data_IF_621567691931
#
_entry.id   IF_621567691931
#
_cell.length_a   1.000
_cell.length_b   1.000
_cell.length_c   1.000
_cell.angle_alpha   90.00
_cell.angle_beta   90.00
_cell.angle_gamma   90.00
#
_symmetry.space_group_name_H-M   'P 1'
#
loop_
_entity.id
_entity.type
_entity.pdbx_description
1 polymer ?
#
# COMPACT_ATOMS: atom_id res chain seq x y z
N UNK A 1 8.65 -29.18 18.49
CA UNK A 1 7.50 -30.29 18.93
C UNK A 1 6.30 -29.56 18.28
N UNK A 2 5.87 -30.51 17.20
CA UNK A 2 4.83 -30.73 16.81
C UNK A 2 3.58 -30.97 16.94
N UNK A 3 2.02 -30.44 17.43
CA UNK A 3 1.08 -30.79 18.14
C UNK A 3 0.19 -30.64 17.31
N UNK A 4 -0.80 -31.83 17.41
CA UNK A 4 -2.30 -31.86 16.89
C UNK A 4 -3.41 -31.22 18.01
N UNK A 5 -4.35 -29.90 17.11
CA UNK A 5 -5.22 -29.55 17.91
C UNK A 5 -5.65 -30.20 16.56
N UNK A 6 -7.04 -29.62 17.97
CA UNK A 6 -8.75 -29.73 17.57
C UNK A 6 -8.88 -28.50 17.02
N UNK A 7 -9.76 -28.02 15.58
CA UNK A 7 -9.95 -27.10 15.92
C UNK A 7 -11.45 -26.90 15.99
N UNK A 8 -11.63 -25.39 16.89
CA UNK A 8 -13.57 -25.31 16.78
C UNK A 8 -13.97 -24.93 15.69
N UNK A 9 -15.59 -25.17 15.76
CA UNK A 9 -16.09 -25.08 14.55
C UNK A 9 -16.48 -23.51 14.55
N UNK A 10 -15.99 -22.87 15.27
CA UNK A 10 -16.37 -21.28 15.10
C UNK A 10 -15.52 -20.54 14.09
N UNK A 11 -14.63 -21.39 13.59
CA UNK A 11 -13.34 -20.75 12.57
C UNK A 11 -13.55 -21.22 11.33
N UNK A 12 -13.28 -20.93 10.31
CA UNK A 12 -13.36 -21.08 8.98
C UNK A 12 -12.01 -21.58 8.61
N UNK A 13 -11.90 -22.91 8.20
CA UNK A 13 -10.77 -24.01 7.61
C UNK A 13 -10.23 -22.93 6.44
N UNK A 14 -10.79 -22.05 5.53
CA UNK A 14 -10.25 -21.62 4.12
C UNK A 14 -9.35 -20.50 4.84
N UNK A 15 -9.65 -19.55 6.05
CA UNK A 15 -8.53 -18.47 6.71
C UNK A 15 -7.58 -19.13 7.21
N UNK A 16 -7.10 -20.59 7.41
CA UNK A 16 -5.86 -21.17 7.87
C UNK A 16 -4.84 -21.45 6.71
N UNK A 17 -3.83 -20.27 7.15
CA UNK A 17 -2.77 -20.50 5.85
C UNK A 17 -1.47 -21.09 6.78
N UNK A 18 -0.62 -21.91 6.03
CA UNK A 18 0.26 -22.39 6.65
C UNK A 18 1.38 -20.98 7.21
N UNK A 19 2.15 -21.11 8.61
CA UNK A 19 2.44 -20.36 9.17
C UNK A 19 1.87 -18.91 9.62
N UNK A 20 0.48 -19.09 9.72
CA UNK A 20 -0.61 -17.87 10.42
C UNK A 20 0.03 -18.01 11.87
N UNK A 21 0.02 -17.21 12.46
CA UNK A 21 -0.37 -17.53 14.12
C UNK A 21 -1.70 -17.50 14.66
N UNK A 22 -1.51 -18.44 15.58
CA UNK A 22 -3.09 -19.22 15.74
C UNK A 22 -3.17 -18.83 17.44
N UNK A 23 -3.95 -18.60 18.02
CA UNK A 23 -4.42 -18.68 19.16
C UNK A 23 -4.83 -19.88 19.74
N UNK A 24 -4.14 -20.55 20.53
CA UNK A 24 -4.97 -21.84 21.42
C UNK A 24 -5.41 -21.56 22.48
N UNK A 25 -5.86 -22.37 23.03
CA UNK A 25 -6.67 -22.22 24.56
C UNK A 25 -5.71 -22.80 25.36
N UNK A 26 -5.02 -22.57 26.39
CA UNK A 26 -4.40 -23.07 27.61
C UNK A 26 -4.33 -24.65 27.79
N UNK A 27 -5.69 -25.05 28.69
CA UNK A 27 -5.42 -25.99 29.10
C UNK A 27 -6.11 -27.29 27.91
N UNK A 28 -6.54 -26.95 26.58
CA UNK A 28 -7.26 -28.08 25.71
C UNK A 28 -5.96 -28.13 24.41
N UNK A 29 -5.10 -27.10 24.48
CA UNK A 29 -4.79 -26.65 23.07
C UNK A 29 -5.64 -27.00 21.85
N UNK A 30 -7.22 -26.32 22.43
CA UNK A 30 -8.01 -26.28 21.10
C UNK A 30 -7.36 -24.89 20.20
N UNK A 31 -7.58 -24.89 18.67
CA UNK A 31 -7.55 -23.79 17.86
C UNK A 31 -8.80 -23.15 17.93
N UNK A 32 -8.45 -21.43 18.63
CA UNK A 32 -9.70 -20.37 18.82
C UNK A 32 -9.45 -19.38 18.26
N UNK A 33 -8.40 -18.83 17.80
CA UNK A 33 -8.71 -17.68 16.82
C UNK A 33 -7.53 -17.95 15.61
N UNK A 34 -6.91 -17.48 14.37
CA UNK A 34 -6.09 -16.94 12.93
C UNK A 34 -5.92 -15.29 14.26
N UNK A 35 -4.86 -15.86 14.95
CA UNK A 35 -4.25 -13.57 14.66
C UNK A 35 -3.68 -13.27 13.64
N UNK A 36 -4.04 -11.80 13.62
CA UNK A 36 -3.71 -11.10 12.61
C UNK A 36 -2.65 -11.62 12.11
N UNK A 37 -2.28 -11.81 10.87
CA UNK A 37 -0.83 -11.50 10.32
C UNK A 37 0.35 -10.73 10.85
N UNK A 38 0.86 -11.02 11.89
CA UNK A 38 1.87 -9.75 11.90
C UNK A 38 2.82 -9.19 11.16
N UNK A 39 1.80 -8.08 10.65
CA UNK A 39 3.06 -7.13 9.95
C UNK A 39 3.91 -6.92 11.01
N UNK A 40 5.35 -7.55 10.49
CA UNK A 40 6.15 -6.83 10.67
C UNK A 40 6.28 -5.36 11.32
N UNK A 41 7.20 -4.94 12.17
CA UNK A 41 6.95 -3.21 12.58
C UNK A 41 7.79 -2.71 11.28
N UNK A 42 8.48 -3.10 10.51
CA UNK A 42 8.89 -2.46 9.68
C UNK A 42 7.96 -2.32 8.74
N UNK A 43 7.38 -3.19 8.31
CA UNK A 43 5.58 -2.49 7.22
C UNK A 43 4.83 -1.72 7.76
N UNK A 44 4.76 -2.29 9.16
CA UNK A 44 3.98 -0.49 9.60
C UNK A 44 4.68 0.68 9.96
N UNK A 45 5.68 0.85 10.08
CA UNK A 45 6.47 2.03 9.50
C UNK A 45 6.38 2.50 8.44
N UNK A 46 6.31 1.92 7.45
CA UNK A 46 6.00 2.08 6.06
C UNK A 46 5.03 2.28 5.27
N UNK A 47 3.78 1.85 6.17
CA UNK A 47 2.16 2.36 6.43
C UNK A 47 2.30 3.64 7.08
N UNK A 48 2.67 5.11 6.79
CA UNK A 48 2.38 6.07 7.16
C UNK A 48 0.45 6.04 7.04
N UNK A 49 -0.03 5.81 7.50
CA UNK A 49 -1.57 5.90 7.85
C UNK A 49 -1.89 7.63 8.19
N UNK A 50 -0.96 8.41 8.18
CA UNK A 50 -1.15 9.74 8.10
C UNK A 50 -0.95 10.02 6.65
N UNK A 51 -2.35 10.54 6.22
CA UNK A 51 -2.40 11.20 5.14
C UNK A 51 -1.84 12.56 4.93
N UNK A 52 -0.71 13.16 4.28
CA UNK A 52 -0.39 14.30 4.09
C UNK A 52 -1.50 15.50 3.98
N UNK A 53 -1.26 16.58 4.93
CA UNK A 53 -2.09 17.78 4.14
C UNK A 53 -1.89 18.74 3.32
N UNK A 54 -1.26 18.45 2.12
CA UNK A 54 -0.74 19.14 1.46
C UNK A 54 -1.92 19.00 0.06
N UNK A 55 -1.97 19.72 -0.87
CA UNK A 55 -3.02 19.75 -2.04
C UNK A 55 -2.22 20.01 -3.18
N UNK A 56 -2.83 19.58 -4.53
CA UNK A 56 -1.94 20.05 -5.67
C UNK A 56 -2.22 21.61 -5.96
N UNK A 57 -2.54 22.43 -5.33
CA UNK A 57 -3.09 23.40 -4.61
C UNK A 57 -1.89 24.67 -4.78
N UNK A 58 -1.14 23.82 -3.14
CA UNK A 58 0.03 24.00 -2.91
C UNK A 58 1.43 24.11 -3.19
N UNK A 59 1.35 23.43 -5.01
CA UNK A 59 2.35 23.42 -5.32
C UNK A 59 2.33 24.28 -6.74
N UNK A 60 3.30 25.17 -6.81
CA UNK A 60 3.34 26.36 -7.86
C UNK A 60 4.11 25.82 -9.00
N UNK A 61 3.27 25.99 -9.79
CA UNK A 61 3.61 25.45 -11.52
C UNK A 61 3.77 23.48 -11.55
N UNK A 62 4.56 23.41 -12.60
CA UNK A 62 4.49 21.62 -12.73
C UNK A 62 3.28 21.56 -13.65
N UNK A 63 1.83 21.91 -14.46
CA UNK A 63 0.76 21.75 -14.56
C UNK A 63 1.30 20.46 -15.19
N UNK A 64 2.09 20.15 -16.08
CA UNK A 64 2.05 19.01 -17.07
C UNK A 64 2.54 17.80 -16.26
N UNK A 65 3.24 18.03 -15.55
CA UNK A 65 3.60 16.51 -14.75
C UNK A 65 2.74 16.43 -13.17
N UNK A 66 1.87 17.60 -13.01
CA UNK A 66 0.97 17.20 -12.15
C UNK A 66 -0.28 16.14 -13.04
N UNK A 67 -0.58 17.10 -13.63
CA UNK A 67 -1.59 15.77 -14.81
C UNK A 67 -1.16 14.80 -15.09
N UNK A 68 0.42 14.71 -15.61
CA UNK A 68 0.47 12.77 -16.04
C UNK A 68 0.61 12.24 -15.07
N UNK A 69 1.17 12.78 -13.46
CA UNK A 69 0.94 11.55 -12.12
C UNK A 69 -0.41 11.65 -12.03
N UNK A 70 -1.55 12.39 -11.93
CA UNK A 70 -2.79 12.14 -11.91
C UNK A 70 -3.42 11.29 -12.64
N UNK A 71 -3.09 11.36 -14.06
CA UNK A 71 -3.93 10.32 -15.46
C UNK A 71 -2.98 9.06 -14.69
N UNK A 72 -1.87 8.85 -14.45
CA UNK A 72 -0.76 7.20 -13.65
C UNK A 72 -1.41 6.71 -12.54
N UNK A 73 -2.08 7.91 -11.92
CA UNK A 73 -2.57 7.40 -10.66
C UNK A 73 -3.95 7.30 -10.26
N UNK A 74 -4.91 7.98 -10.89
CA UNK A 74 -6.17 8.33 -10.43
C UNK A 74 -6.79 7.80 -11.84
N UNK A 75 -6.33 7.90 -13.08
CA UNK A 75 -6.94 7.35 -14.15
C UNK A 75 -7.49 5.97 -14.20
N UNK A 76 -6.13 4.77 -13.88
CA UNK A 76 -6.45 3.26 -13.54
C UNK A 76 -6.98 3.10 -12.44
N UNK A 77 -7.43 3.78 -11.63
CA UNK A 77 -8.31 3.77 -9.80
C UNK A 77 -9.93 4.25 -10.66
N UNK A 78 -10.25 5.06 -11.64
CA UNK A 78 -11.27 5.13 -11.80
C UNK A 78 -12.07 4.95 -13.00
N UNK A 79 -11.34 4.26 -13.96
CA UNK A 79 -11.99 4.11 -15.33
C UNK A 79 -10.55 2.57 -15.92
N UNK A 80 -10.92 1.73 -14.99
CA UNK A 80 -10.01 0.37 -15.18
C UNK A 80 -10.81 0.33 -16.38
N UNK A 81 -11.84 0.28 -16.90
CA UNK A 81 -12.62 -0.80 -18.29
C UNK A 81 -11.66 -0.16 -19.13
N UNK A 82 -11.08 1.41 -19.21
CA UNK A 82 -10.86 1.71 -20.83
C UNK A 82 -9.79 0.73 -21.13
N UNK A 83 -8.37 0.75 -20.17
CA UNK A 83 -7.35 -0.35 -20.24
C UNK A 83 -7.60 -1.15 -20.32
N UNK A 84 -9.18 -2.40 -20.12
CA UNK A 84 -9.15 -3.74 -19.98
C UNK A 84 -9.80 -3.69 -22.11
N UNK A 85 -10.53 -2.63 -22.41
CA UNK A 85 -10.96 -2.64 -23.85
C UNK A 85 -9.83 -2.45 -24.65
N UNK A 86 -9.09 -1.01 -24.26
CA UNK A 86 -7.29 -1.04 -25.16
C UNK A 86 -6.52 -2.30 -25.26
N UNK A 87 -6.88 -3.29 -24.22
CA UNK A 87 -5.53 -4.34 -23.79
C UNK A 87 -4.28 -4.07 -23.21
N UNK A 88 -4.13 -3.03 -22.87
CA UNK A 88 -2.99 -2.12 -21.99
C UNK A 88 -3.35 -2.49 -20.50
N UNK A 89 -1.75 -2.70 -20.38
CA UNK A 89 -1.77 -2.88 -18.91
C UNK A 89 -1.48 -1.25 -17.95
N UNK A 90 -2.47 -1.07 -17.08
CA UNK A 90 -2.16 -0.08 -16.30
C UNK A 90 -1.02 0.47 -15.85
N UNK A 91 -0.28 1.51 -15.90
CA UNK A 91 0.86 1.67 -14.87
C UNK A 91 0.86 1.06 -13.68
N UNK A 92 2.54 0.85 -13.14
CA UNK A 92 1.78 0.41 -11.77
C UNK A 92 2.86 1.11 -10.70
N UNK A 93 3.18 1.99 -11.20
CA UNK A 93 3.64 3.26 -10.81
C UNK A 93 4.37 4.07 -11.03
N UNK A 94 5.06 5.37 -10.16
CA UNK A 94 5.76 6.73 -11.03
C UNK A 94 6.53 6.88 -10.46
N UNK A 95 7.68 7.02 -11.33
CA UNK A 95 9.02 8.08 -10.63
C UNK A 95 9.37 9.14 -11.03
N UNK A 96 9.48 9.87 -9.81
CA UNK A 96 9.92 11.74 -9.92
C UNK A 96 11.09 11.62 -9.51
N UNK A 97 11.64 12.13 -10.82
CA UNK A 97 13.28 12.45 -10.40
C UNK A 97 13.95 14.04 -11.22
N UNK A 98 15.38 14.33 -11.55
CA UNK A 98 15.49 15.54 -11.23
C UNK A 98 16.07 16.30 -10.11
N UNK A 99 16.41 17.45 -10.11
CA UNK A 99 17.76 18.38 -9.32
C UNK A 99 16.44 18.60 -7.86
N UNK A 100 17.49 18.51 -6.77
CA UNK A 100 16.76 18.80 -5.60
C UNK A 100 15.96 19.96 -5.89
N UNK A 101 14.71 20.44 -4.77
CA UNK A 101 14.19 21.60 -4.91
C UNK A 101 13.17 21.81 -5.86
N UNK A 102 12.46 21.23 -6.46
CA UNK A 102 11.23 20.73 -7.61
C UNK A 102 10.51 20.56 -6.93
N UNK A 103 9.82 20.85 -6.01
CA UNK A 103 8.78 19.81 -5.11
C UNK A 103 8.46 18.56 -5.57
N UNK A 104 9.14 17.87 -6.10
CA UNK A 104 8.59 16.13 -6.05
C UNK A 104 8.39 15.63 -4.75
N UNK A 105 8.87 16.11 -3.85
CA UNK A 105 8.29 15.35 -2.34
C UNK A 105 7.16 16.11 -1.90
N UNK A 106 6.86 17.26 -2.36
CA UNK A 106 5.39 18.04 -2.42
C UNK A 106 4.04 17.19 -2.96
N UNK A 107 4.49 16.90 -4.11
CA UNK A 107 3.94 16.15 -5.56
C UNK A 107 3.66 14.96 -4.90
N UNK A 108 4.70 13.95 -4.32
CA UNK A 108 4.05 12.45 -3.50
C UNK A 108 2.71 12.88 -2.75
N UNK A 109 3.29 13.78 -1.59
CA UNK A 109 2.42 14.38 -0.81
C UNK A 109 1.50 15.03 -1.31
N UNK A 110 0.96 15.47 -1.76
CA UNK A 110 -0.12 15.66 -2.80
C UNK A 110 -1.40 14.94 -3.42
N UNK A 111 -0.22 13.99 -4.09
CA UNK A 111 -1.22 12.03 -4.62
C UNK A 111 -1.40 11.53 -3.30
N UNK A 112 -0.93 11.58 -2.88
CA UNK A 112 -1.16 10.46 -1.41
C UNK A 112 -2.53 10.94 -0.67
N UNK A 113 -2.14 12.76 -0.55
CA UNK A 113 -3.31 13.34 -0.03
C UNK A 113 -4.95 12.74 -0.81
N UNK A 114 -4.53 12.98 -2.42
CA UNK A 114 -5.84 12.82 -3.14
C UNK A 114 -6.14 11.31 -3.23
N UNK A 115 -5.34 10.28 -2.97
CA UNK A 115 -5.90 9.41 -3.41
C UNK A 115 -6.37 8.15 -2.16
N UNK A 116 -7.33 7.89 -2.74
CA UNK A 116 -7.78 6.93 -1.20
C UNK A 116 -7.43 5.53 -1.82
N UNK A 117 -6.66 4.85 -1.97
CA UNK A 117 -5.85 3.62 -2.42
C UNK A 117 -4.53 3.59 -1.25
N UNK A 118 -4.22 2.42 -0.80
CA UNK A 118 -3.05 1.82 -0.06
C UNK A 118 -2.07 2.62 -0.88
N UNK A 119 -1.39 4.04 -1.07
CA UNK A 119 -0.19 4.02 -1.58
C UNK A 119 1.21 4.39 -0.36
N UNK A 120 1.95 2.98 -1.38
CA UNK A 120 3.70 2.91 -0.51
C UNK A 120 4.48 3.85 -1.03
N UNK A 121 4.37 4.85 -0.43
CA UNK A 121 5.72 5.99 -0.82
C UNK A 121 6.66 5.75 -0.32
N UNK A 122 7.53 4.92 -0.90
CA UNK A 122 9.20 4.79 -0.34
C UNK A 122 9.72 6.31 -1.05
N UNK A 123 10.50 6.69 0.00
CA UNK A 123 11.42 7.82 0.04
C UNK A 123 12.85 6.26 -0.52
N UNK A 124 13.47 6.59 -1.73
CA UNK A 124 14.55 5.92 -2.05
C UNK A 124 15.45 6.69 -1.36
N UNK A 125 16.70 7.22 -0.30
CA UNK A 125 17.43 8.09 -0.26
C UNK A 125 18.57 7.86 -1.23
N UNK A 126 18.73 6.69 -2.01
CA UNK A 126 19.83 6.41 -2.35
C UNK A 126 19.40 6.29 -3.98
N UNK A 127 18.41 6.96 -4.51
CA UNK A 127 18.17 7.36 -6.22
C UNK A 127 18.93 9.00 -6.34
N UNK A 128 19.64 9.67 -5.58
CA UNK A 128 20.10 10.99 -5.72
C UNK A 128 21.49 10.96 -6.27
N UNK A 129 22.22 9.89 -6.65
CA UNK A 129 23.47 9.47 -7.32
C UNK A 129 22.77 9.10 -8.80
N UNK A 130 22.49 9.37 -9.27
CA UNK A 130 22.94 9.10 -10.83
C UNK A 130 21.86 10.11 -12.06
#
# INVERSE_FOLDING_TARGET
SNYYVRILSTIDRELLKPNASVALHKHSNALVDVLPPEADSSIMMLTSDQKPDVMYADIGGMDIQKQEVREAVELPLTHFELYKQIGIDPPRGVLMYGPPGCGKTMLAKAVAHHTTGRLKCGLYPDLLYY
#
